data_IF_839959555688
#
_entry.id   IF_839959555688
#
_cell.length_a   1.000
_cell.length_b   1.000
_cell.length_c   1.000
_cell.angle_alpha   90.00
_cell.angle_beta   90.00
_cell.angle_gamma   90.00
#
_symmetry.space_group_name_H-M   'P 1'
#
loop_
_entity.id
_entity.type
_entity.pdbx_description
1 polymer ?
#
# COMPACT_ATOMS: atom_id res chain seq x y z
N UNK A 1 9.22 -24.90 9.35
CA UNK A 1 7.97 -25.42 9.93
C UNK A 1 6.79 -24.96 9.19
N UNK A 2 6.32 -25.76 8.05
CA UNK A 2 5.30 -25.42 7.10
C UNK A 2 3.94 -26.00 8.10
N UNK A 3 3.99 -25.50 9.26
CA UNK A 3 2.44 -25.96 9.45
C UNK A 3 1.46 -24.83 9.52
N UNK A 4 0.41 -25.58 9.29
CA UNK A 4 -1.28 -24.91 8.88
C UNK A 4 -2.39 -24.99 9.74
N UNK A 5 -2.97 -23.70 9.82
CA UNK A 5 -3.71 -24.16 10.96
C UNK A 5 -5.32 -23.71 10.58
N UNK A 6 -6.62 -23.84 11.37
CA UNK A 6 -8.01 -23.13 11.07
C UNK A 6 -7.92 -22.14 10.43
N UNK A 7 -8.40 -21.43 9.72
CA UNK A 7 -8.30 -19.78 9.09
C UNK A 7 -9.95 -19.09 10.35
N UNK A 8 -10.47 -19.95 10.81
CA UNK A 8 -12.16 -19.19 11.16
C UNK A 8 -11.38 -18.16 11.72
N UNK A 9 -10.83 -18.41 12.92
CA UNK A 9 -9.99 -17.51 14.22
C UNK A 9 -10.00 -15.63 13.43
N UNK A 10 -9.29 -16.41 12.40
CA UNK A 10 -8.58 -15.40 11.64
C UNK A 10 -9.69 -14.65 11.02
N UNK A 11 -10.33 -15.00 10.27
CA UNK A 11 -11.10 -14.62 9.52
C UNK A 11 -12.15 -13.72 9.83
N UNK A 12 -12.55 -14.24 11.69
CA UNK A 12 -13.25 -13.37 12.77
C UNK A 12 -12.54 -12.00 12.96
N UNK A 13 -11.18 -12.68 13.58
CA UNK A 13 -10.45 -11.35 13.50
C UNK A 13 -10.33 -10.34 12.89
N UNK A 14 -10.07 -10.63 11.21
CA UNK A 14 -9.74 -9.05 10.45
C UNK A 14 -11.40 -9.09 9.84
N UNK A 15 -12.29 -9.40 10.17
CA UNK A 15 -13.40 -8.66 9.91
C UNK A 15 -14.13 -8.15 10.55
N UNK A 16 -13.55 -8.34 12.07
CA UNK A 16 -13.86 -7.35 13.67
C UNK A 16 -12.69 -6.18 13.33
N UNK A 17 -11.42 -6.13 12.64
CA UNK A 17 -10.57 -4.87 12.51
C UNK A 17 -11.15 -4.21 11.35
N UNK A 18 -11.47 -4.71 10.50
CA UNK A 18 -12.16 -3.71 9.27
C UNK A 18 -13.71 -3.17 9.85
N UNK A 19 -14.35 -3.83 11.01
CA UNK A 19 -15.98 -3.08 11.49
C UNK A 19 -15.31 -2.29 11.98
N UNK A 20 -14.09 -2.74 13.25
CA UNK A 20 -13.94 -1.66 13.97
C UNK A 20 -13.21 -0.35 13.90
N UNK A 21 -12.11 -0.05 12.94
CA UNK A 21 -11.02 0.69 12.47
C UNK A 21 -11.77 1.74 10.90
N UNK A 22 -12.71 0.84 10.43
CA UNK A 22 -13.33 1.54 8.96
C UNK A 22 -11.88 1.38 7.81
N UNK A 23 -10.83 0.44 7.89
CA UNK A 23 -9.84 0.71 7.07
C UNK A 23 -9.73 -0.53 6.18
N UNK A 24 -10.11 -0.14 5.40
CA UNK A 24 -10.38 -1.34 4.22
C UNK A 24 -9.13 -2.67 4.30
N UNK A 25 -9.85 -3.69 4.21
CA UNK A 25 -9.09 -4.75 4.06
C UNK A 25 -7.79 -5.19 3.49
N UNK A 26 -7.67 -4.37 2.36
CA UNK A 26 -6.16 -4.71 1.67
C UNK A 26 -5.37 -3.76 2.29
N UNK A 27 -5.68 -2.97 3.07
CA UNK A 27 -4.75 -1.78 3.76
C UNK A 27 -3.92 -2.95 4.94
N UNK A 28 -5.19 -3.41 5.64
CA UNK A 28 -4.58 -4.48 6.57
C UNK A 28 -3.71 -5.47 5.92
N UNK A 29 -4.14 -6.43 4.76
CA UNK A 29 -3.24 -6.80 3.96
C UNK A 29 -1.73 -6.51 3.88
N UNK A 30 -1.82 -5.51 3.81
CA UNK A 30 -0.34 -4.62 3.30
C UNK A 30 0.33 -4.22 4.75
N UNK A 31 -0.44 -3.92 5.91
CA UNK A 31 -0.39 -3.75 7.43
C UNK A 31 0.69 -4.71 7.74
N UNK A 32 -0.09 -6.01 7.76
CA UNK A 32 0.36 -7.82 7.92
C UNK A 32 1.70 -7.95 7.39
N UNK A 33 1.50 -7.73 6.35
CA UNK A 33 2.63 -8.69 5.40
C UNK A 33 1.81 -9.85 5.06
N UNK A 34 0.42 -10.24 4.88
CA UNK A 34 -0.10 -11.20 4.21
C UNK A 34 -0.29 -10.83 3.41
N UNK A 35 -0.63 -11.95 2.44
CA UNK A 35 -0.97 -11.56 1.07
C UNK A 35 -2.32 -10.99 0.61
N UNK A 36 -2.62 -10.04 0.01
CA UNK A 36 -4.15 -9.58 -0.16
C UNK A 36 -5.07 -10.74 -0.64
N UNK A 37 -4.52 -11.96 -1.34
CA UNK A 37 -5.37 -12.23 -2.05
C UNK A 37 -5.85 -13.52 -0.43
N UNK A 38 -5.23 -13.71 0.50
CA UNK A 38 -5.52 -14.49 1.65
C UNK A 38 -6.32 -13.89 2.61
N UNK A 39 -6.30 -12.52 2.65
CA UNK A 39 -6.97 -11.20 3.42
C UNK A 39 -8.30 -11.67 3.01
N UNK A 40 -8.23 -10.96 1.34
CA UNK A 40 -9.40 -10.93 0.60
C UNK A 40 -10.70 -12.63 0.91
N UNK A 41 -9.71 -13.66 0.93
CA UNK A 41 -10.79 -14.55 1.12
C UNK A 41 -11.00 -14.92 2.66
N UNK A 42 -10.47 -14.60 3.56
CA UNK A 42 -10.78 -14.05 5.10
C UNK A 42 -11.76 -13.29 5.03
N UNK A 43 -11.90 -12.24 4.40
CA UNK A 43 -13.21 -11.75 4.42
C UNK A 43 -14.31 -11.45 3.81
N UNK A 44 -14.26 -13.03 2.93
CA UNK A 44 -15.62 -13.32 2.10
C UNK A 44 -15.20 -12.91 0.50
N UNK A 45 -14.12 -12.08 0.33
CA UNK A 45 -14.39 -11.89 -0.88
C UNK A 45 -13.36 -13.05 -1.86
N UNK A 46 -14.06 -14.06 -2.71
CA UNK A 46 -13.63 -15.23 -3.26
C UNK A 46 -13.77 -16.84 -2.48
N UNK A 47 -13.21 -17.40 -3.33
CA UNK A 47 -13.34 -18.29 -2.86
C UNK A 47 -13.45 -19.11 -1.21
N UNK A 48 -13.89 -19.48 -0.03
CA UNK A 48 -13.18 -19.60 1.30
C UNK A 48 -12.07 -20.85 1.02
N UNK A 49 -11.69 -20.44 2.59
CA UNK A 49 -10.57 -20.91 2.82
C UNK A 49 -10.76 -21.55 4.11
N UNK A 50 -10.47 -23.08 4.27
CA UNK A 50 -10.59 -23.65 5.48
C UNK A 50 -9.20 -23.69 6.18
N UNK A 51 -7.90 -22.98 5.55
CA UNK A 51 -6.75 -23.36 6.69
C UNK A 51 -5.78 -22.07 6.09
N UNK A 52 -4.75 -21.69 6.80
CA UNK A 52 -3.71 -20.25 6.64
C UNK A 52 -2.71 -21.10 7.02
N UNK A 53 -1.60 -20.70 6.89
CA UNK A 53 0.10 -20.77 7.61
C UNK A 53 0.20 -20.00 8.32
N UNK A 54 0.63 -20.80 9.19
CA UNK A 54 1.24 -20.57 10.84
C UNK A 54 1.50 -19.07 10.34
N UNK A 55 2.74 -18.89 9.24
CA UNK A 55 3.13 -17.53 9.74
C UNK A 55 2.39 -16.44 9.71
N UNK A 56 1.17 -16.66 8.70
CA UNK A 56 0.32 -15.82 8.13
C UNK A 56 -1.00 -15.89 9.77
N UNK A 57 -1.25 -16.81 10.40
CA UNK A 57 -1.67 -16.46 11.22
C UNK A 57 -0.81 -15.82 12.32
N UNK A 58 0.43 -16.14 12.88
CA UNK A 58 1.14 -15.08 13.77
C UNK A 58 1.00 -13.38 13.41
N UNK A 59 0.96 -13.72 11.74
CA UNK A 59 1.12 -11.70 11.69
C UNK A 59 -0.08 -11.90 11.78
N UNK A 60 -1.05 -12.27 11.57
CA UNK A 60 -2.88 -11.24 11.76
C UNK A 60 -3.16 -11.34 13.26
N UNK A 61 -2.91 -12.65 14.24
CA UNK A 61 -3.27 -12.39 15.79
C UNK A 61 -2.10 -11.11 16.11
N UNK A 62 -1.18 -10.60 15.76
CA UNK A 62 0.05 -9.19 16.32
C UNK A 62 -0.92 -8.18 16.12
N UNK A 63 -1.89 -8.15 15.01
CA UNK A 63 -2.65 -6.83 14.94
C UNK A 63 -3.73 -6.67 15.33
N UNK A 64 -3.96 -5.36 16.25
CA UNK A 64 -4.85 -4.92 17.09
C UNK A 64 -4.98 -3.62 16.52
N UNK A 65 -6.80 -2.88 16.70
CA UNK A 65 -7.11 -1.61 16.05
C UNK A 65 -6.04 -0.57 16.48
N UNK A 66 -5.29 -0.60 18.14
CA UNK A 66 -4.91 0.78 17.95
C UNK A 66 -3.48 0.30 17.49
N UNK A 67 -2.85 -0.15 17.09
CA UNK A 67 -1.90 -0.35 15.60
C UNK A 67 -2.18 -0.03 14.55
N UNK A 68 -3.30 -0.24 13.85
CA UNK A 68 -4.11 0.28 12.74
C UNK A 68 -4.20 2.17 13.21
N UNK A 69 -4.63 2.31 14.41
CA UNK A 69 -4.66 3.99 14.85
C UNK A 69 -3.95 4.73 14.80
N UNK A 70 -2.47 4.31 15.45
CA UNK A 70 -1.35 4.51 15.19
C UNK A 70 -0.61 4.77 13.82
N UNK A 71 -1.10 4.24 12.79
CA UNK A 71 -0.50 4.50 11.60
C UNK A 71 -1.12 6.51 10.90
N UNK A 72 -2.21 6.03 11.68
CA UNK A 72 -2.75 8.00 11.08
C UNK A 72 -2.04 8.85 11.95
N UNK A 73 -1.23 8.95 13.00
CA UNK A 73 -0.02 9.89 13.53
C UNK A 73 1.28 9.63 13.22
N UNK A 74 1.74 8.20 12.92
CA UNK A 74 3.21 8.36 12.65
C UNK A 74 3.65 8.22 11.27
N UNK A 75 4.88 9.25 11.55
CA UNK A 75 5.18 9.99 9.99
C UNK A 75 6.27 9.38 9.08
N UNK A 76 6.57 8.92 8.37
CA UNK A 76 7.23 7.95 7.75
C UNK A 76 7.61 9.26 6.42
N UNK A 77 8.92 8.48 6.10
CA UNK A 77 9.20 9.31 4.45
C UNK A 77 8.66 9.04 3.41
N UNK A 78 8.43 10.02 2.24
CA UNK A 78 7.29 9.97 1.30
C UNK A 78 7.58 9.59 -0.03
N UNK A 79 9.50 9.48 0.17
CA UNK A 79 9.76 8.99 -1.26
C UNK A 79 8.61 7.64 -2.07
N UNK A 80 8.40 6.83 -1.54
CA UNK A 80 7.60 5.58 -2.13
C UNK A 80 6.56 5.65 -2.15
N UNK A 81 5.55 6.87 -1.73
CA UNK A 81 4.60 7.12 -1.90
C UNK A 81 4.30 7.90 -2.79
N UNK A 82 5.47 9.11 -2.99
CA UNK A 82 5.33 9.93 -4.07
C UNK A 82 5.59 9.07 -5.50
N UNK A 83 6.27 7.83 -5.53
CA UNK A 83 6.23 7.10 -6.47
C UNK A 83 5.07 6.33 -6.89
N UNK A 84 4.46 6.22 -6.12
CA UNK A 84 3.16 5.39 -6.27
C UNK A 84 2.02 6.29 -6.43
N UNK A 85 2.22 7.86 -6.30
CA UNK A 85 1.21 8.48 -6.68
C UNK A 85 1.68 8.95 -8.53
N UNK A 86 2.35 8.70 -8.57
CA UNK A 86 2.99 8.93 -10.00
C UNK A 86 2.46 8.04 -10.74
N UNK A 87 2.95 6.94 -10.34
CA UNK A 87 2.40 5.29 -10.91
C UNK A 87 0.95 5.54 -11.16
N UNK A 88 -0.04 5.92 -10.14
CA UNK A 88 -1.68 5.52 -10.49
C UNK A 88 -1.77 7.37 -11.52
N UNK A 89 -0.91 7.94 -11.35
CA UNK A 89 -1.40 9.18 -12.59
C UNK A 89 -0.87 8.64 -14.16
N UNK A 90 0.56 7.92 -14.01
CA UNK A 90 0.48 7.35 -15.13
C UNK A 90 -0.42 6.24 -15.56
N UNK A 91 -0.68 5.69 -14.81
CA UNK A 91 -1.57 4.42 -15.16
C UNK A 91 -3.34 5.42 -15.56
N UNK A 92 -3.43 6.68 -15.42
CA UNK A 92 -4.88 7.66 -15.88
C UNK A 92 -5.70 7.54 -14.55
N UNK A 93 -5.06 7.41 -13.54
CA UNK A 93 -5.85 8.13 -12.72
C UNK A 93 -5.92 10.17 -12.10
N UNK A 94 -6.80 10.50 -12.14
CA UNK A 94 -6.92 12.04 -11.67
C UNK A 94 -6.20 11.76 -9.96
N UNK A 95 -5.93 13.34 -9.77
CA UNK A 95 -5.71 13.56 -8.21
C UNK A 95 -6.54 12.82 -6.89
N UNK A 96 -8.01 13.17 -7.65
CA UNK A 96 -9.11 13.41 -6.92
C UNK A 96 -9.08 11.81 -6.21
N UNK A 97 -9.43 10.88 -7.37
CA UNK A 97 -9.34 9.47 -7.36
C UNK A 97 -7.67 9.41 -6.23
N UNK A 98 -6.94 9.79 -6.62
CA UNK A 98 -5.82 9.34 -5.88
C UNK A 98 -5.92 9.76 -4.47
N UNK A 99 -6.75 10.82 -4.00
CA UNK A 99 -6.50 11.41 -2.43
C UNK A 99 -7.96 10.46 -2.10
N UNK A 100 -9.13 9.82 -2.80
CA UNK A 100 -10.12 9.22 -2.37
C UNK A 100 -9.15 7.90 -1.78
N UNK A 101 -8.56 7.21 -3.02
CA UNK A 101 -7.66 6.08 -2.57
C UNK A 101 -6.90 5.91 -1.10
N UNK A 102 -6.05 7.64 -1.19
CA UNK A 102 -4.91 7.60 0.16
C UNK A 102 -5.42 7.73 1.39
N UNK A 103 -7.07 8.33 1.57
CA UNK A 103 -7.85 8.54 2.23
C UNK A 103 -7.18 10.00 2.78
N UNK A 104 -6.58 11.12 1.69
CA UNK A 104 -5.77 11.94 2.63
C UNK A 104 -6.64 13.75 1.24
N UNK A 105 -6.28 14.73 1.82
CA UNK A 105 -7.10 15.80 1.07
C UNK A 105 -6.18 16.16 0.14
N UNK A 106 -7.48 17.03 -1.47
CA UNK A 106 -6.40 16.86 -2.43
C UNK A 106 -5.03 17.46 -2.16
N UNK A 107 -5.13 18.57 -1.48
CA UNK A 107 -3.52 19.38 -1.30
C UNK A 107 -2.76 18.48 -0.60
N UNK A 108 -2.37 17.69 -0.23
CA UNK A 108 -2.07 16.96 0.61
C UNK A 108 -1.29 15.81 -0.38
N UNK A 109 -2.33 15.07 -1.37
CA UNK A 109 -1.91 14.53 -2.29
C UNK A 109 -0.75 15.38 -3.55
N UNK A 110 -1.20 16.20 -4.04
CA UNK A 110 -0.66 17.61 -4.94
C UNK A 110 0.75 17.65 -3.67
N UNK A 111 0.84 18.14 -2.81
CA UNK A 111 2.23 18.54 -2.05
C UNK A 111 3.34 16.91 -2.16
N UNK A 112 2.50 16.14 -1.82
CA UNK A 112 3.46 14.51 -1.83
C UNK A 112 4.06 14.51 -3.72
N UNK A 113 3.02 14.42 -3.93
CA UNK A 113 3.71 14.04 -6.06
C UNK A 113 4.34 15.29 -6.53
N UNK A 114 4.47 16.77 -5.90
CA UNK A 114 4.94 17.63 -6.50
C UNK A 114 6.47 17.74 -5.25
N UNK A 115 6.44 17.12 -4.51
CA UNK A 115 7.67 16.86 -3.61
C UNK A 115 8.30 17.62 -2.61
N UNK A 116 6.98 18.52 -2.40
CA UNK A 116 6.69 20.07 -1.11
C UNK A 116 6.79 19.04 0.07
N UNK A 117 6.25 18.04 0.16
CA UNK A 117 6.39 16.84 1.47
C UNK A 117 7.17 16.15 1.21
N UNK A 118 8.44 15.96 2.15
CA UNK A 118 8.92 14.95 2.36
C UNK A 118 8.76 13.75 3.34
N UNK A 119 7.28 13.93 4.05
CA UNK A 119 6.98 12.84 5.01
C UNK A 119 5.33 12.61 4.53
N UNK A 120 4.83 11.20 5.48
CA UNK A 120 3.93 11.13 4.92
C UNK A 120 2.97 10.35 6.26
N UNK A 121 2.00 10.23 6.54
CA UNK A 121 1.57 9.21 7.60
C UNK A 121 1.69 7.85 7.31
N UNK A 122 2.09 6.99 7.89
CA UNK A 122 2.24 5.59 7.79
C UNK A 122 0.66 4.76 7.22
N UNK A 123 -0.32 5.19 7.15
CA UNK A 123 -1.52 5.27 6.86
C UNK A 123 -1.61 5.86 5.90
N UNK A 124 -1.74 6.72 4.91
CA UNK A 124 -1.21 7.32 3.80
C UNK A 124 -0.46 6.49 2.89
N UNK A 125 0.93 6.25 3.16
CA UNK A 125 1.99 4.93 2.55
C UNK A 125 1.26 4.15 2.16
N UNK A 126 0.31 2.94 3.28
CA UNK A 126 -0.53 2.07 3.42
C UNK A 126 -1.59 1.99 2.59
N UNK A 127 -2.41 3.08 2.30
CA UNK A 127 -3.54 3.05 1.39
C UNK A 127 -2.92 3.18 -0.11
N UNK A 128 -1.86 3.61 -0.52
CA UNK A 128 -1.37 3.80 -1.98
C UNK A 128 -0.53 2.75 -2.04
N UNK A 129 -0.26 2.02 -1.32
CA UNK A 129 0.59 0.43 -1.92
C UNK A 129 -0.82 -0.47 -2.23
N UNK A 130 -2.23 -0.51 -1.05
CA UNK A 130 -3.00 -0.87 -1.50
C UNK A 130 -3.81 -0.75 -2.37
N UNK A 131 -4.19 0.43 -3.17
CA UNK A 131 -4.36 1.09 -4.56
C UNK A 131 -3.57 0.62 -5.21
N UNK A 132 -2.62 0.85 -5.18
CA UNK A 132 -1.38 -0.15 -6.33
C UNK A 132 -1.72 -1.33 -6.67
N UNK A 133 -1.81 -2.31 -5.64
CA UNK A 133 -1.97 -3.49 -5.41
C UNK A 133 -3.53 -3.77 -6.00
N UNK A 134 -4.89 -2.97 -5.43
CA UNK A 134 -5.89 -3.60 -6.44
C UNK A 134 -6.04 -3.10 -7.76
N UNK A 135 -5.04 -2.20 -8.18
CA UNK A 135 -5.00 -1.81 -9.16
C UNK A 135 -4.13 -2.24 -10.30
N UNK A 136 -3.56 -3.26 -9.45
CA UNK A 136 -2.38 -4.33 -10.42
C UNK A 136 -1.15 -3.45 -10.73
N UNK A 137 -0.66 -2.62 -10.72
CA UNK A 137 0.17 -1.43 -11.04
C UNK A 137 1.32 -2.10 -10.26
N UNK A 138 2.48 -2.67 -11.15
CA UNK A 138 4.00 -3.45 -10.85
C UNK A 138 4.18 -2.20 -9.64
N UNK A 139 5.01 -2.75 -8.65
CA UNK A 139 5.24 -1.66 -8.29
C UNK A 139 6.99 -1.67 -8.53
N UNK A 140 7.24 -0.97 -9.48
CA UNK A 140 8.61 -0.84 -9.77
C UNK A 140 9.56 -0.74 -8.81
N UNK A 141 10.10 -2.16 -8.04
CA UNK A 141 11.18 -2.14 -7.38
C UNK A 141 12.13 -1.80 -8.37
N UNK A 142 13.07 -0.69 -8.37
CA UNK A 142 14.14 -0.23 -9.12
C UNK A 142 13.93 0.07 -10.76
N UNK A 143 13.79 1.47 -10.29
CA UNK A 143 14.69 2.61 -11.72
C UNK A 143 15.56 3.00 -10.31
N UNK A 144 17.16 2.97 -10.89
CA UNK A 144 18.07 3.78 -11.17
C UNK A 144 17.71 5.10 -11.04
N UNK A 145 18.28 5.88 -10.46
CA UNK A 145 18.96 7.76 -10.76
C UNK A 145 19.95 7.35 -11.81
N UNK A 146 19.85 7.31 -13.00
CA UNK A 146 20.99 7.67 -13.98
C UNK A 146 20.27 7.38 -15.58
N UNK A 147 20.35 7.81 -16.60
CA UNK A 147 21.09 9.42 -16.37
C UNK A 147 21.23 9.17 -18.16
N UNK A 148 20.86 10.24 -18.79
CA UNK A 148 20.78 10.78 -20.09
C UNK A 148 19.98 11.77 -20.84
N UNK A 149 20.42 13.34 -20.04
CA UNK A 149 19.81 13.83 -21.31
C UNK A 149 20.49 14.15 -22.46
N UNK A 150 19.92 13.53 -23.17
CA UNK A 150 19.84 13.75 -25.18
C UNK A 150 20.09 15.10 -25.05
N UNK A 151 21.31 15.51 -25.95
CA UNK A 151 21.60 16.79 -26.94
C UNK A 151 23.05 17.54 -25.69
N UNK A 152 23.80 17.39 -26.39
CA UNK A 152 24.46 18.93 -27.30
C UNK A 152 25.85 17.80 -28.31
N UNK A 153 25.94 18.64 -29.73
CA UNK A 153 26.89 17.93 -30.46
C UNK A 153 27.85 19.48 -30.56
N UNK A 154 28.91 19.04 -30.41
CA UNK A 154 29.91 20.25 -31.04
C UNK A 154 31.33 19.44 -30.56
N UNK A 155 31.68 18.69 -31.76
CA UNK A 155 33.27 19.48 -32.02
C UNK A 155 33.67 19.26 -33.74
N UNK A 156 33.87 20.53 -34.32
CA UNK A 156 34.05 20.40 -35.73
C UNK A 156 35.76 20.61 -35.72
N UNK A 157 36.19 20.11 -36.77
CA UNK A 157 37.61 20.71 -37.23
C UNK A 157 39.08 19.88 -36.63
N UNK A 158 39.70 19.00 -37.06
CA UNK A 158 40.49 19.31 -37.84
C UNK A 158 41.40 18.30 -39.13
#
# INVERSE_FOLDING_TARGET
>A
MNSWVPAQVFAAHVRWLVAQTAVPWRVIAVLSGVSSRTIARLVGVGAPIRRIRSIDATRLIGIRPEHIFATTTTLVDATSTRRRIHMLCTNGWSMDHIAGFLGAHHRTVQGLANGDSTTCTLMVRLRAMAACERLQIPARINAPATGSPHVAVLTDAA
#
